data_IF_837680369154
#
_entry.id   IF_837680369154
#
_cell.length_a   1.000
_cell.length_b   1.000
_cell.length_c   1.000
_cell.angle_alpha   90.00
_cell.angle_beta   90.00
_cell.angle_gamma   90.00
#
_symmetry.space_group_name_H-M   'P 1'
#
loop_
_entity.id
_entity.type
_entity.pdbx_description
1 polymer ?
#
# COMPACT_ATOMS: atom_id res chain seq x y z
N UNK A 1 -11.14 -1.18 1.99
CA UNK A 1 -9.48 -1.01 2.52
C UNK A 1 -8.90 -1.34 3.48
N UNK A 2 -7.63 -2.07 3.69
CA UNK A 2 -7.04 -2.33 4.73
C UNK A 2 -5.89 -1.69 5.07
N UNK A 3 -5.36 -1.41 5.80
CA UNK A 3 -3.93 -1.26 6.26
C UNK A 3 -3.17 -2.14 7.13
N UNK A 4 -2.16 -2.62 7.18
CA UNK A 4 -1.41 -3.84 7.94
C UNK A 4 0.09 -3.36 8.06
N UNK A 5 0.23 -3.18 9.37
CA UNK A 5 1.74 -3.51 9.68
C UNK A 5 2.41 -4.40 9.33
N UNK A 6 3.84 -4.31 9.31
CA UNK A 6 4.43 -5.33 9.49
C UNK A 6 4.62 -6.20 10.23
N UNK A 7 4.01 -6.49 11.71
CA UNK A 7 3.56 -7.75 12.34
C UNK A 7 1.59 -8.35 11.90
N UNK A 8 1.39 -7.96 10.93
CA UNK A 8 0.35 -8.75 10.44
C UNK A 8 -1.14 -8.31 11.48
N UNK A 9 -0.79 -6.99 11.46
CA UNK A 9 -1.87 -6.36 12.31
C UNK A 9 -2.46 -4.74 11.48
N UNK A 10 -4.23 -5.07 11.44
CA UNK A 10 -4.55 -4.33 10.65
C UNK A 10 -4.70 -2.61 11.67
N UNK A 11 -4.09 -1.91 10.98
CA UNK A 11 -4.07 -0.32 11.46
C UNK A 11 -5.06 0.42 11.03
N UNK A 12 -5.70 -0.01 10.20
CA UNK A 12 -6.62 1.01 9.65
C UNK A 12 -7.63 -0.22 8.64
N UNK A 13 -9.12 0.18 9.01
CA UNK A 13 -9.91 -0.59 7.91
C UNK A 13 -11.27 0.34 7.35
N UNK A 14 -11.64 0.41 6.12
CA UNK A 14 -12.48 0.78 5.83
C UNK A 14 -13.03 -0.09 4.91
N UNK A 15 -14.79 0.18 5.16
CA UNK A 15 -15.47 -0.74 4.41
C UNK A 15 -16.94 -0.12 4.19
N UNK A 16 -16.42 0.97 3.09
CA UNK A 16 -17.95 1.45 2.27
C UNK A 16 -18.37 1.18 1.18
N UNK A 17 -17.25 0.47 0.42
CA UNK A 17 -17.77 -0.55 -0.63
C UNK A 17 -16.48 -1.03 -1.73
N UNK A 18 -16.59 -1.79 -2.96
CA UNK A 18 -15.86 -2.56 -2.72
C UNK A 18 -15.05 -1.46 -3.96
N UNK A 19 -13.61 -1.95 -3.81
CA UNK A 19 -12.26 -1.67 -4.61
C UNK A 19 -12.23 -0.59 -5.69
N UNK A 20 -11.96 0.76 -5.33
CA UNK A 20 -11.47 1.58 -6.29
C UNK A 20 -10.60 2.39 -6.19
N UNK A 21 -10.01 3.36 -6.60
CA UNK A 21 -8.95 3.85 -5.89
C UNK A 21 -9.71 5.66 -5.17
N UNK A 22 -10.54 5.64 -6.13
CA UNK A 22 -11.80 7.10 -5.43
C UNK A 22 -12.81 6.25 -4.04
N UNK A 23 -12.26 4.72 -3.43
CA UNK A 23 -12.76 4.66 -2.47
C UNK A 23 -11.74 4.73 -1.53
N UNK A 24 -10.67 4.81 -1.29
CA UNK A 24 -9.21 5.82 -1.22
C UNK A 24 -9.14 6.88 -0.60
N UNK A 25 -8.97 7.67 -1.59
CA UNK A 25 -9.57 9.12 -1.95
C UNK A 25 -10.37 9.79 -0.71
N UNK A 26 -11.83 8.81 -1.00
CA UNK A 26 -13.07 9.04 0.07
C UNK A 26 -12.46 8.71 1.38
N UNK A 27 -11.24 8.39 2.06
CA UNK A 27 -11.48 7.47 3.18
C UNK A 27 -10.89 8.35 3.94
N UNK A 28 -11.12 9.19 5.24
CA UNK A 28 -11.16 9.72 6.43
C UNK A 28 -9.08 9.33 6.78
N UNK A 29 -8.12 8.29 6.34
CA UNK A 29 -7.30 8.15 6.64
C UNK A 29 -6.48 9.01 5.56
N UNK A 30 -7.15 9.21 4.25
CA UNK A 30 -6.88 9.66 2.70
C UNK A 30 -6.53 11.43 3.35
N UNK A 31 -7.67 12.16 4.17
CA UNK A 31 -7.94 13.71 4.35
C UNK A 31 -7.30 14.02 5.70
N UNK A 32 -7.15 12.96 6.06
CA UNK A 32 -6.08 12.86 7.58
C UNK A 32 -4.63 13.34 7.36
N UNK A 33 -3.70 11.86 6.00
CA UNK A 33 -2.48 12.70 5.66
C UNK A 33 -2.76 13.40 4.43
N UNK A 34 -3.57 13.72 3.82
CA UNK A 34 -3.20 14.75 2.92
C UNK A 34 -3.15 16.70 4.02
N UNK A 35 -3.76 16.45 5.27
CA UNK A 35 -3.60 17.77 6.01
C UNK A 35 -1.92 17.72 6.70
N UNK A 36 -2.11 16.61 7.20
CA UNK A 36 -0.18 16.23 7.59
C UNK A 36 -0.04 15.08 7.57
N UNK A 37 0.75 14.86 6.22
CA UNK A 37 1.47 13.57 6.41
C UNK A 37 2.53 12.98 7.26
N UNK A 38 3.29 14.03 7.54
CA UNK A 38 4.39 14.08 9.20
C UNK A 38 3.75 13.57 10.11
N UNK A 39 2.42 13.21 10.67
CA UNK A 39 2.01 12.42 11.90
C UNK A 39 1.85 11.66 11.63
N UNK A 40 1.34 10.97 10.32
CA UNK A 40 0.85 9.58 10.57
C UNK A 40 2.28 8.92 9.76
N UNK A 41 3.54 9.49 8.96
CA UNK A 41 4.39 9.05 8.62
C UNK A 41 6.06 9.46 9.33
N UNK A 42 5.72 9.56 10.26
CA UNK A 42 7.07 9.86 10.99
C UNK A 42 8.57 9.24 10.63
N UNK A 43 9.75 9.60 10.66
CA UNK A 43 10.99 8.78 10.47
C UNK A 43 11.34 8.39 9.25
N UNK A 44 10.57 9.09 8.17
CA UNK A 44 10.66 8.41 6.70
C UNK A 44 10.06 7.15 6.54
N UNK A 45 8.75 6.83 7.10
CA UNK A 45 7.94 5.62 7.36
C UNK A 45 7.42 5.95 6.03
N UNK A 46 6.99 4.58 5.30
CA UNK A 46 5.73 4.68 4.24
C UNK A 46 5.39 3.57 4.04
N UNK A 47 3.86 3.27 3.19
CA UNK A 47 3.13 2.60 3.14
C UNK A 47 3.12 1.77 1.62
N UNK A 48 2.90 0.55 1.74
CA UNK A 48 3.07 -0.01 0.20
C UNK A 48 1.70 -0.49 -0.15
N UNK A 49 1.57 0.24 -1.31
CA UNK A 49 0.11 0.50 -2.37
C UNK A 49 0.27 -0.64 -3.17
N UNK A 50 -0.46 -0.98 -3.68
CA UNK A 50 -1.38 -2.14 -5.33
C UNK A 50 -0.86 -0.71 -6.66
N UNK A 51 0.07 -1.14 -7.58
CA UNK A 51 -0.25 -0.41 -8.69
C UNK A 51 -1.46 0.14 -9.20
N UNK A 52 -2.15 0.31 -8.48
CA UNK A 52 -3.53 1.12 -8.93
C UNK A 52 -3.40 2.33 -8.69
N UNK A 53 -2.64 2.27 -7.37
CA UNK A 53 -2.37 3.84 -6.55
C UNK A 53 -1.54 4.64 -6.94
N UNK A 54 -1.19 6.03 -6.88
CA UNK A 54 -0.14 6.85 -7.74
C UNK A 54 0.62 6.86 -6.85
N UNK A 55 1.88 6.86 -7.16
CA UNK A 55 2.94 7.43 -5.95
C UNK A 55 3.07 8.53 -5.45
N UNK A 56 3.36 8.61 -4.07
CA UNK A 56 3.48 9.88 -3.18
C UNK A 56 4.34 9.92 -2.29
N UNK A 57 4.62 10.60 -1.45
CA UNK A 57 5.68 11.17 -0.45
C UNK A 57 6.09 10.26 0.32
N UNK A 58 4.23 9.30 1.40
CA UNK A 58 4.60 8.83 1.72
C UNK A 58 3.34 7.13 1.13
N UNK A 59 3.49 6.96 0.39
CA UNK A 59 2.75 5.78 -0.98
C UNK A 59 3.63 5.06 -1.93
N UNK A 60 4.91 4.07 -1.47
CA UNK A 60 5.14 3.25 -2.35
C UNK A 60 4.64 2.49 -3.26
N UNK A 61 4.91 2.58 -4.62
CA UNK A 61 3.47 1.61 -5.32
C UNK A 61 5.03 0.62 -6.60
N UNK A 62 4.76 -0.22 -7.00
CA UNK A 62 5.31 -1.18 -7.64
C UNK A 62 5.75 -0.44 -9.32
N UNK A 63 6.78 -0.23 -9.42
CA UNK A 63 7.19 -0.08 -11.39
C UNK A 63 6.11 -0.71 -12.27
N UNK A 64 5.56 0.03 -13.04
CA UNK A 64 4.76 -0.84 -14.18
C UNK A 64 5.61 -1.26 -14.94
N UNK A 65 5.85 -2.38 -15.61
CA UNK A 65 5.88 -2.76 -16.77
C UNK A 65 4.77 -2.29 -17.88
N UNK A 66 5.41 -1.56 -19.17
CA UNK A 66 4.40 -1.30 -20.27
C UNK A 66 4.76 -2.40 -21.18
N UNK A 67 4.09 -2.57 -22.25
CA UNK A 67 3.90 -3.21 -23.12
C UNK A 67 5.53 -2.47 -24.32
N UNK A 68 5.94 -1.12 -24.26
CA UNK A 68 7.08 -0.78 -25.02
C UNK A 68 8.28 -0.50 -23.85
N UNK A 69 8.78 -0.90 -23.07
CA UNK A 69 9.42 -0.55 -22.28
C UNK A 69 9.64 -1.91 -20.83
N UNK A 70 10.56 -2.96 -20.98
CA UNK A 70 10.80 -4.12 -19.43
C UNK A 70 11.24 -3.55 -18.79
N UNK A 71 10.97 -3.63 -17.17
CA UNK A 71 11.57 -3.36 -16.32
C UNK A 71 13.33 -3.21 -16.18
N UNK A 72 13.70 -2.24 -16.20
CA UNK A 72 15.70 -2.45 -15.77
C UNK A 72 15.56 -3.88 -14.03
N UNK A 73 16.82 -3.99 -14.40
CA UNK A 73 17.09 -4.70 -12.95
C UNK A 73 16.81 -4.23 -11.62
N UNK A 74 17.00 -3.00 -11.49
CA UNK A 74 16.98 -2.15 -10.33
C UNK A 74 15.04 -2.13 -9.69
N UNK A 75 14.51 -2.02 -11.15
CA UNK A 75 12.89 -1.89 -10.47
C UNK A 75 12.49 -3.23 -10.38
N UNK A 76 12.98 -4.17 -11.23
CA UNK A 76 12.72 -5.13 -10.59
C UNK A 76 13.03 -6.05 -8.97
N UNK A 77 14.00 -5.81 -8.77
CA UNK A 77 14.31 -6.09 -7.43
C UNK A 77 13.71 -5.24 -6.39
N UNK A 78 13.29 -3.19 -6.54
CA UNK A 78 12.82 -2.67 -6.05
C UNK A 78 11.09 -3.81 -6.00
N UNK A 79 10.50 -4.51 -7.72
CA UNK A 79 8.91 -4.74 -7.03
C UNK A 79 9.21 -5.88 -6.09
N UNK A 80 10.46 -6.97 -6.39
CA UNK A 80 10.38 -8.03 -5.40
C UNK A 80 10.35 -7.60 -4.25
N UNK A 81 11.18 -7.01 -3.78
CA UNK A 81 11.32 -6.99 -2.81
C UNK A 81 9.88 -5.99 -1.77
N UNK A 82 9.17 -5.38 -2.66
CA UNK A 82 8.14 -4.07 -2.66
C UNK A 82 7.06 -5.63 -1.90
N UNK A 83 6.90 -6.43 -3.21
CA UNK A 83 6.04 -7.79 -3.28
C UNK A 83 5.93 -8.69 -2.11
N UNK A 84 7.22 -8.87 -2.11
CA UNK A 84 7.48 -9.47 -0.35
C UNK A 84 6.94 -8.81 0.92
N UNK A 85 7.46 -7.87 1.11
CA UNK A 85 6.92 -6.89 2.22
C UNK A 85 6.11 -6.94 2.46
N UNK A 86 4.82 -7.02 1.17
CA UNK A 86 3.04 -6.74 1.31
C UNK A 86 2.78 -8.11 1.54
N UNK A 87 3.40 -9.24 1.41
CA UNK A 87 2.98 -10.53 1.61
C UNK A 87 2.31 -10.57 3.35
N UNK A 88 3.08 -9.80 4.25
CA UNK A 88 2.21 -9.35 5.83
C UNK A 88 0.71 -8.85 5.73
N UNK A 89 0.53 -8.60 4.46
CA UNK A 89 -1.11 -8.33 4.05
C UNK A 89 -1.93 -9.43 4.15
N UNK A 90 -1.33 -10.22 3.32
CA UNK A 90 -2.18 -11.81 2.95
C UNK A 90 -2.08 -12.65 4.19
N UNK A 91 -1.10 -12.64 4.75
CA UNK A 91 -0.73 -13.85 6.05
C UNK A 91 -1.94 -12.83 7.33
N UNK A 92 -2.29 -11.57 7.32
CA UNK A 92 -3.11 -11.20 7.93
C UNK A 92 -4.33 -11.43 7.52
N UNK A 93 -4.67 -11.50 6.51
CA UNK A 93 -6.14 -12.00 6.05
C UNK A 93 -6.11 -13.24 5.84
N UNK A 94 -4.99 -14.03 6.17
CA UNK A 94 -5.20 -15.26 6.58
C UNK A 94 -5.38 -16.15 7.49
N UNK A 95 -5.17 -15.69 8.61
CA UNK A 95 -5.48 -15.81 10.43
C UNK A 95 -6.74 -14.82 10.20
N UNK A 96 -7.08 -13.77 9.39
CA UNK A 96 -8.64 -13.33 9.78
C UNK A 96 -9.29 -14.81 9.18
N UNK A 97 -9.23 -15.13 7.90
CA UNK A 97 -9.93 -16.32 7.11
C UNK A 97 -9.65 -18.00 8.19
N UNK A 98 -8.69 -17.73 9.18
CA UNK A 98 -8.06 -19.55 9.53
C UNK A 98 -7.80 -20.19 8.62
N UNK A 99 -6.82 -19.73 7.74
CA UNK A 99 -5.87 -20.24 7.26
C UNK A 99 -4.22 -19.94 6.70
#
# INVERSE_FOLDING_TARGET
>A
MAIVNHMEKFTYVYTSQPGSMQVFKQSNFWSEVMDNPALRFPNDTHILGNSAFPLMPWLLVPFKERMTQRLTRPQRQYNNVHSSARMAVERAFGKLKGR
#
